data_IF_370960867607
#
_entry.id   IF_370960867607
#
_cell.length_a   1.000
_cell.length_b   1.000
_cell.length_c   1.000
_cell.angle_alpha   90.00
_cell.angle_beta   90.00
_cell.angle_gamma   90.00
#
_symmetry.space_group_name_H-M   'P 1'
#
loop_
_entity.id
_entity.type
_entity.pdbx_description
1 polymer ?
#
# COMPACT_ATOMS: atom_id res chain seq x y z
N UNK A 1 15.52 13.47 12.21
CA UNK A 1 14.89 12.89 11.21
C UNK A 1 15.98 11.55 10.97
N UNK A 2 15.47 10.15 11.12
CA UNK A 2 16.94 9.18 11.25
C UNK A 2 16.65 9.04 9.52
N UNK A 3 15.92 9.28 9.04
CA UNK A 3 15.82 8.35 7.06
C UNK A 3 16.46 9.46 6.81
N UNK A 4 16.11 10.79 6.76
CA UNK A 4 17.02 11.78 5.95
C UNK A 4 18.30 11.40 5.99
N UNK A 5 19.14 11.31 7.28
CA UNK A 5 20.70 11.15 7.60
C UNK A 5 21.13 9.94 7.31
N UNK A 6 20.41 8.62 6.78
CA UNK A 6 20.73 7.52 6.02
C UNK A 6 20.88 7.81 4.61
N UNK A 7 19.65 8.58 4.04
CA UNK A 7 19.86 8.60 3.00
C UNK A 7 20.92 9.51 2.58
N UNK A 8 21.15 10.82 3.11
CA UNK A 8 22.20 11.67 3.40
C UNK A 8 24.09 10.81 2.91
N UNK A 9 24.01 9.95 3.68
CA UNK A 9 25.32 8.92 4.08
C UNK A 9 25.06 7.89 3.05
N UNK A 10 24.69 7.54 2.61
CA UNK A 10 24.26 6.29 1.56
C UNK A 10 23.98 6.92 0.24
N UNK A 11 23.37 8.11 -0.33
CA UNK A 11 22.72 8.51 -1.27
C UNK A 11 24.35 9.15 -1.98
N UNK A 12 25.07 9.44 -1.11
CA UNK A 12 26.94 9.90 -1.81
C UNK A 12 27.88 9.20 -1.84
N UNK A 13 28.56 9.05 -2.93
CA UNK A 13 29.37 7.75 -2.96
C UNK A 13 30.61 7.82 -2.50
N UNK A 14 30.80 8.78 -1.79
CA UNK A 14 32.23 8.90 -0.98
C UNK A 14 31.81 8.97 0.21
N UNK A 15 30.75 9.03 0.68
CA UNK A 15 30.32 9.15 2.45
C UNK A 15 29.68 7.54 2.56
N UNK A 16 29.20 6.57 1.47
CA UNK A 16 28.84 5.61 1.41
C UNK A 16 29.92 5.10 1.21
N UNK A 17 31.12 5.25 0.46
CA UNK A 17 32.40 3.99 0.79
C UNK A 17 32.88 4.42 1.72
N UNK A 18 33.28 5.64 2.71
CA UNK A 18 33.16 5.62 4.05
C UNK A 18 32.74 4.42 5.21
N UNK A 19 31.46 5.10 4.70
CA UNK A 19 30.70 3.88 5.98
C UNK A 19 30.82 2.33 5.57
N UNK A 20 30.57 2.32 4.60
CA UNK A 20 31.35 1.08 3.63
C UNK A 20 32.71 0.08 4.60
N UNK A 21 33.43 0.93 4.72
CA UNK A 21 34.63 0.49 5.07
C UNK A 21 35.08 1.05 6.43
N UNK A 22 34.47 1.14 6.98
CA UNK A 22 34.76 1.96 8.67
C UNK A 22 33.34 1.34 9.57
N UNK A 23 32.40 1.23 8.87
CA UNK A 23 31.07 1.31 9.86
C UNK A 23 30.59 2.58 10.40
N UNK A 24 31.01 3.87 10.54
CA UNK A 24 31.05 5.03 11.05
C UNK A 24 30.65 5.98 10.19
N UNK A 25 29.67 6.98 10.55
CA UNK A 25 29.31 7.79 10.29
C UNK A 25 29.95 9.50 10.90
N UNK A 26 30.30 10.58 10.41
CA UNK A 26 30.26 11.84 10.75
C UNK A 26 28.91 12.47 11.15
N UNK A 27 28.75 12.18 12.40
CA UNK A 27 27.78 12.93 12.63
C UNK A 27 27.40 14.62 12.75
N UNK A 28 28.83 15.11 12.51
CA UNK A 28 29.14 16.47 12.25
C UNK A 28 28.74 17.10 11.04
N UNK A 29 28.82 16.22 10.34
CA UNK A 29 28.80 16.77 8.67
C UNK A 29 27.80 18.04 8.21
N UNK A 30 27.77 18.69 7.72
CA UNK A 30 26.81 19.29 6.99
C UNK A 30 25.10 19.03 6.85
N UNK A 31 25.45 18.05 6.11
CA UNK A 31 24.48 17.56 5.45
C UNK A 31 23.59 16.46 6.35
N UNK A 32 24.27 16.18 7.49
CA UNK A 32 23.97 15.51 9.01
C UNK A 32 23.67 16.34 9.95
N UNK A 33 23.71 17.59 9.65
CA UNK A 33 22.57 18.95 10.69
C UNK A 33 21.20 19.25 10.43
N UNK A 34 20.82 19.52 11.63
CA UNK A 34 19.44 19.41 11.94
C UNK A 34 18.88 20.68 11.19
N UNK A 35 19.07 21.23 9.72
CA UNK A 35 18.58 21.91 8.97
C UNK A 35 17.99 21.71 7.62
N UNK A 36 18.21 20.83 6.87
CA UNK A 36 17.74 20.48 5.76
C UNK A 36 15.89 19.70 6.06
N UNK A 37 15.49 20.93 5.44
CA UNK A 37 13.98 20.37 5.18
C UNK A 37 13.91 19.58 3.96
N UNK A 38 14.13 18.10 5.12
CA UNK A 38 13.81 16.57 3.78
C UNK A 38 12.73 16.57 3.38
N UNK A 39 11.16 17.30 3.95
CA UNK A 39 9.94 17.16 3.51
C UNK A 39 9.87 17.95 1.92
N UNK A 40 11.00 18.88 1.79
CA UNK A 40 10.65 20.02 0.68
C UNK A 40 11.78 19.07 -0.59
N UNK A 41 12.72 18.23 -0.07
CA UNK A 41 13.93 17.64 -0.26
C UNK A 41 12.93 16.37 -1.12
N UNK A 42 11.78 15.43 -0.76
CA UNK A 42 11.34 14.35 -0.67
C UNK A 42 10.31 14.78 -2.02
N UNK A 43 9.70 15.91 -2.04
CA UNK A 43 8.66 16.33 -3.06
C UNK A 43 9.61 16.80 -3.93
N UNK A 44 10.68 17.08 -4.05
CA UNK A 44 11.45 18.17 -5.47
C UNK A 44 11.76 16.05 -6.32
N UNK A 45 12.55 15.58 -5.18
CA UNK A 45 12.70 13.38 -6.12
C UNK A 45 11.91 13.42 -6.86
N UNK A 46 10.61 13.02 -5.47
CA UNK A 46 9.24 12.36 -5.93
C UNK A 46 7.96 13.04 -6.18
N UNK A 47 8.32 13.76 -7.22
CA UNK A 47 6.92 15.14 -7.68
C UNK A 47 5.88 14.06 -8.02
N UNK A 48 5.09 13.85 -7.23
CA UNK A 48 3.78 13.05 -7.19
C UNK A 48 2.29 14.04 -7.52
N UNK A 49 2.19 14.29 -8.85
CA UNK A 49 0.71 15.02 -8.88
C UNK A 49 -0.56 14.39 -8.32
N UNK A 50 -1.35 15.11 -8.58
CA UNK A 50 -2.53 14.81 -8.38
C UNK A 50 -3.50 13.81 -10.00
N UNK A 51 -2.96 13.95 -10.78
CA UNK A 51 -2.94 13.31 -11.92
C UNK A 51 -2.50 12.11 -12.36
N UNK A 52 -0.86 11.98 -11.16
CA UNK A 52 -0.74 10.82 -11.12
C UNK A 52 -1.42 9.65 -9.79
N UNK A 53 -1.89 10.30 -9.38
CA UNK A 53 -3.20 9.79 -8.27
C UNK A 53 -3.87 9.21 -8.88
N UNK A 54 -5.00 9.92 -10.10
CA UNK A 54 -6.47 10.00 -10.58
C UNK A 54 -5.58 8.67 -11.87
N UNK A 55 -4.60 8.46 -12.07
CA UNK A 55 -3.99 7.63 -13.28
C UNK A 55 -3.96 6.66 -12.87
N UNK A 56 -3.37 6.73 -11.26
CA UNK A 56 -2.84 4.84 -10.59
C UNK A 56 -3.67 4.63 -10.27
N UNK A 57 -4.97 5.54 -9.73
CA UNK A 57 -6.53 4.70 -9.47
C UNK A 57 -7.05 4.25 -10.42
N UNK A 58 -6.71 4.68 -11.76
CA UNK A 58 -7.36 4.02 -13.45
C UNK A 58 -7.05 3.29 -13.72
N UNK A 59 -5.89 2.75 -13.38
CA UNK A 59 -4.56 1.51 -14.16
C UNK A 59 -5.30 1.05 -12.82
N UNK A 60 -4.87 0.80 -11.49
CA UNK A 60 -5.02 0.11 -10.67
C UNK A 60 -6.83 -0.90 -10.51
N UNK A 61 -7.73 0.20 -10.70
CA UNK A 61 -9.15 -0.81 -10.92
C UNK A 61 -9.14 -1.70 -12.10
N UNK A 62 -9.68 -2.58 -12.02
CA UNK A 62 -10.02 -3.95 -12.55
C UNK A 62 -8.91 -4.69 -13.25
N UNK A 63 -7.57 -3.73 -12.51
CA UNK A 63 -6.14 -5.01 -13.06
C UNK A 63 -5.87 -5.95 -12.68
N UNK A 64 -4.92 -6.57 -13.45
CA UNK A 64 -4.56 -8.12 -12.32
C UNK A 64 -4.11 -7.95 -11.15
N UNK A 65 -3.63 -6.52 -10.90
CA UNK A 65 -2.62 -6.44 -9.98
C UNK A 65 -3.77 -6.25 -8.72
N UNK A 66 -5.07 -5.52 -8.89
CA UNK A 66 -5.99 -5.74 -7.82
C UNK A 66 -6.62 -6.84 -7.60
N UNK A 67 -6.80 -7.54 -9.04
CA UNK A 67 -7.43 -9.11 -8.77
C UNK A 67 -6.35 -9.81 -7.62
N UNK A 68 -5.32 -9.25 -7.78
CA UNK A 68 -4.48 -10.49 -6.92
C UNK A 68 -3.85 -9.50 -5.00
N UNK A 69 -4.33 -8.37 -5.06
CA UNK A 69 -4.51 -7.96 -3.70
C UNK A 69 -5.55 -8.14 -3.16
N UNK A 70 -6.79 -8.43 -3.87
CA UNK A 70 -8.19 -8.84 -3.51
C UNK A 70 -8.09 -10.27 -2.84
N UNK A 71 -7.20 -11.31 -3.82
CA UNK A 71 -7.01 -12.52 -3.22
C UNK A 71 -6.21 -12.79 -2.14
N UNK A 72 -5.10 -11.98 -2.17
CA UNK A 72 -3.96 -11.90 -0.92
C UNK A 72 -4.87 -11.27 0.73
N UNK A 73 -5.94 -10.28 0.15
CA UNK A 73 -6.45 -9.89 1.41
C UNK A 73 -7.92 -10.74 1.91
N UNK A 74 -8.42 -11.24 0.87
CA UNK A 74 -9.21 -12.68 1.31
C UNK A 74 -8.45 -13.39 2.09
N UNK A 75 -7.59 -13.93 1.42
CA UNK A 75 -6.55 -15.04 2.39
C UNK A 75 -6.14 -14.95 3.84
N UNK A 76 -5.48 -13.86 3.43
CA UNK A 76 -5.13 -13.14 4.65
C UNK A 76 -6.42 -12.93 5.86
N UNK A 77 -7.47 -12.26 5.67
CA UNK A 77 -8.83 -12.10 6.97
C UNK A 77 -9.93 -13.21 6.45
N UNK A 78 -9.32 -14.47 6.11
CA UNK A 78 -10.44 -15.53 5.98
C UNK A 78 -11.51 -15.05 5.59
N UNK A 79 -12.18 -14.45 4.25
CA UNK A 79 -13.07 -13.87 3.66
C UNK A 79 -13.90 -13.01 4.88
N UNK A 80 -13.55 -12.01 5.46
CA UNK A 80 -13.57 -11.10 6.53
C UNK A 80 -14.32 -9.72 5.79
N UNK A 81 -15.30 -9.71 4.96
CA UNK A 81 -15.06 -8.75 4.16
C UNK A 81 -15.33 -6.93 4.38
N UNK A 82 -15.13 -6.70 5.77
CA UNK A 82 -15.25 -5.76 6.62
C UNK A 82 -13.17 -4.97 6.35
N UNK A 83 -12.93 -6.57 6.90
CA UNK A 83 -11.26 -6.06 6.58
C UNK A 83 -10.51 -5.92 5.08
N UNK A 84 -11.36 -6.50 4.28
CA UNK A 84 -10.53 -6.73 2.75
C UNK A 84 -11.37 -5.46 2.01
N UNK A 85 -12.60 -4.83 2.15
CA UNK A 85 -12.46 -3.44 1.60
C UNK A 85 -11.47 -2.20 2.95
N UNK A 86 -11.29 -2.87 3.91
CA UNK A 86 -10.55 -1.63 4.82
C UNK A 86 -9.22 -1.33 4.36
N UNK A 87 -8.28 -2.64 3.61
CA UNK A 87 -7.45 -3.06 3.13
C UNK A 87 -6.86 -3.34 1.69
N UNK A 88 -7.77 -3.10 0.95
CA UNK A 88 -7.42 -3.36 -1.10
C UNK A 88 -7.43 -1.53 -1.34
N UNK A 89 -6.83 -1.17 -1.80
CA UNK A 89 -6.65 -0.11 -2.34
C UNK A 89 -7.49 0.67 -3.11
N UNK A 90 -7.73 2.02 -3.17
CA UNK A 90 -8.61 2.60 -4.66
C UNK A 90 -10.16 1.79 -4.51
N UNK A 91 -10.26 1.47 -3.21
CA UNK A 91 -12.04 0.99 -3.23
C UNK A 91 -12.58 1.30 -2.12
N UNK A 92 -13.78 1.63 -2.29
CA UNK A 92 -14.82 2.46 -0.95
C UNK A 92 -16.00 1.61 -0.90
N UNK A 93 -17.24 1.91 -0.10
CA UNK A 93 -18.29 0.91 -0.07
C UNK A 93 -19.22 0.62 -1.25
N UNK A 94 -18.98 1.29 -2.37
CA UNK A 94 -19.83 1.07 -3.69
C UNK A 94 -19.12 0.34 -4.50
N UNK A 95 -17.79 0.15 -4.55
CA UNK A 95 -16.86 -1.17 -5.14
C UNK A 95 -17.54 -2.23 -4.56
N UNK A 96 -18.04 -2.64 -3.14
CA UNK A 96 -18.03 -3.82 -2.63
C UNK A 96 -18.80 -4.91 -3.96
N UNK A 97 -19.83 -4.31 -4.17
CA UNK A 97 -20.23 -5.64 -5.36
C UNK A 97 -19.38 -6.31 -6.48
N UNK A 98 -18.38 -5.48 -6.76
CA UNK A 98 -17.23 -5.74 -7.69
C UNK A 98 -16.24 -6.76 -7.04
N UNK A 99 -15.54 -6.51 -5.85
CA UNK A 99 -14.94 -7.28 -5.17
C UNK A 99 -15.36 -8.21 -4.92
N UNK A 100 -16.57 -8.68 -4.38
CA UNK A 100 -17.15 -9.40 -4.30
C UNK A 100 -17.68 -10.28 -5.42
N UNK A 101 -18.24 -10.05 -6.54
CA UNK A 101 -17.55 -10.74 -7.50
C UNK A 101 -16.22 -11.25 -8.69
N UNK A 102 -14.84 -10.62 -7.95
CA UNK A 102 -14.43 -11.01 -8.01
C UNK A 102 -13.72 -11.69 -7.30
N UNK A 103 -14.15 -12.19 -5.98
CA UNK A 103 -13.91 -13.28 -4.80
C UNK A 103 -14.64 -14.28 -5.24
N UNK A 104 -15.80 -14.14 -6.17
CA UNK A 104 -17.21 -15.50 -6.08
C UNK A 104 -16.15 -16.14 -7.24
N UNK A 105 -15.73 -15.40 -8.45
CA UNK A 105 -15.43 -16.03 -9.32
C UNK A 105 -13.98 -16.80 -9.10
N UNK A 106 -13.63 -16.23 -8.37
CA UNK A 106 -11.90 -16.76 -7.77
C UNK A 106 -12.44 -18.29 -7.08
N UNK A 107 -13.49 -18.43 -5.93
CA UNK A 107 -13.85 -19.18 -5.55
C UNK A 107 -14.36 -20.41 -6.80
N UNK A 108 -15.34 -19.97 -7.58
CA UNK A 108 -15.61 -20.80 -8.34
C UNK A 108 -14.89 -21.43 -9.05
N UNK A 109 -13.54 -20.70 -9.69
CA UNK A 109 -12.57 -21.26 -10.73
C UNK A 109 -11.78 -22.12 -9.39
N UNK A 110 -11.94 -22.65 -8.20
CA UNK A 110 -10.97 -22.93 -7.42
C UNK A 110 -9.62 -22.27 -6.98
N UNK A 111 -9.69 -21.13 -7.45
CA UNK A 111 -8.64 -20.29 -7.15
C UNK A 111 -8.61 -19.95 -5.54
N UNK A 112 -9.47 -19.77 -5.07
CA UNK A 112 -9.50 -19.52 -3.55
C UNK A 112 -10.68 -20.51 -2.39
N UNK A 113 -10.15 -20.63 -1.01
CA UNK A 113 -10.99 -21.66 -0.37
C UNK A 113 -12.35 -20.99 -0.44
N UNK A 114 -13.11 -21.79 -0.07
CA UNK A 114 -14.55 -21.14 0.12
C UNK A 114 -14.35 -20.90 1.91
N UNK A 115 -14.33 -19.62 2.40
CA UNK A 115 -14.76 -19.07 3.86
C UNK A 115 -15.58 -19.49 4.24
N UNK A 116 -16.60 -19.37 5.66
CA UNK A 116 -17.40 -19.65 6.18
C UNK A 116 -17.89 -17.95 6.07
N UNK A 117 -17.02 -17.10 6.97
CA UNK A 117 -17.10 -15.57 7.18
C UNK A 117 -18.17 -14.70 5.54
N UNK A 118 -17.10 -15.26 4.77
CA UNK A 118 -17.69 -14.38 3.43
C UNK A 118 -19.00 -15.63 3.17
N UNK A 119 -18.78 -16.76 2.92
CA UNK A 119 -20.53 -17.22 2.21
C UNK A 119 -21.59 -16.89 3.29
N UNK A 120 -20.94 -17.11 4.30
CA UNK A 120 -22.17 -16.98 5.95
C UNK A 120 -22.35 -15.51 6.34
N UNK A 121 -22.06 -14.64 5.31
CA UNK A 121 -22.19 -12.98 5.92
C UNK A 121 -23.41 -12.34 5.68
N UNK A 122 -23.95 -12.26 7.04
CA UNK A 122 -25.05 -11.62 7.39
C UNK A 122 -25.81 -10.62 6.49
N UNK A 123 -26.68 -9.98 5.82
CA UNK A 123 -27.06 -8.96 5.27
C UNK A 123 -26.83 -7.51 6.30
N UNK A 124 -27.07 -8.17 7.01
CA UNK A 124 -27.02 -6.81 8.24
C UNK A 124 -25.63 -5.99 7.84
N UNK A 125 -24.45 -7.00 8.11
CA UNK A 125 -22.92 -6.26 7.61
C UNK A 125 -23.10 -6.02 6.69
N UNK A 126 -23.49 -6.25 5.64
CA UNK A 126 -23.30 -5.71 4.09
C UNK A 126 -24.11 -4.67 4.11
N UNK A 127 -25.12 -4.38 4.59
CA UNK A 127 -26.15 -3.35 4.78
C UNK A 127 -25.32 -2.25 5.85
N UNK A 128 -24.53 -2.83 6.90
CA UNK A 128 -23.60 -1.33 7.46
C UNK A 128 -22.85 -0.90 6.80
N UNK A 129 -21.79 -1.86 5.91
CA UNK A 129 -21.29 -1.18 5.19
C UNK A 129 -20.93 -0.30 4.38
N UNK A 130 -22.05 -0.47 3.58
CA UNK A 130 -22.96 0.48 2.55
C UNK A 130 -23.31 1.95 3.07
N UNK A 131 -23.37 2.06 4.30
CA UNK A 131 -23.77 3.17 5.19
C UNK A 131 -22.56 4.15 5.97
N UNK A 132 -21.56 3.41 5.88
CA UNK A 132 -20.23 4.55 6.13
C UNK A 132 -19.75 5.37 4.93
#
# INVERSE_FOLDING_TARGET
>A
QILGKVYAVLSDEKQRAVYDETGTVDEDAEALQDGRDWLEYWQLLFKVTVKDIEDFHKNYKNSAEELADVKAAYLNFKGDMDRIMESVMCVDYTDEPRIREMIERAIDSGELPSFKAFVRESKRKMMSRRRR
#
